data_IF_439618376473
#
_entry.id   IF_439618376473
#
_cell.length_a   1.000
_cell.length_b   1.000
_cell.length_c   1.000
_cell.angle_alpha   90.00
_cell.angle_beta   90.00
_cell.angle_gamma   90.00
#
_symmetry.space_group_name_H-M   'P 1'
#
loop_
_entity.id
_entity.type
_entity.pdbx_description
1 polymer ?
#
# COMPACT_ATOMS: atom_id res chain seq x y z
N UNK A 1 5.91 -4.26 13.13
CA UNK A 1 6.26 -4.16 11.80
C UNK A 1 6.62 -3.25 11.52
N UNK A 2 7.51 -2.57 10.87
CA UNK A 2 8.32 -1.78 9.56
C UNK A 2 7.12 -1.23 8.52
N UNK A 3 6.31 -0.04 8.87
CA UNK A 3 5.38 -0.06 7.68
C UNK A 3 5.92 1.27 7.03
N UNK A 4 5.88 1.55 5.50
CA UNK A 4 5.96 2.65 5.17
C UNK A 4 4.46 3.45 4.26
N UNK A 5 4.21 4.74 4.84
CA UNK A 5 2.80 5.07 4.26
C UNK A 5 3.13 6.18 3.42
N UNK A 6 2.20 6.61 2.14
CA UNK A 6 2.48 7.59 0.86
C UNK A 6 0.96 7.90 0.80
N UNK A 7 0.59 8.98 0.05
CA UNK A 7 -0.37 9.81 -0.15
C UNK A 7 -0.12 11.07 -1.54
N UNK A 8 -1.48 10.89 -2.19
CA UNK A 8 -0.99 12.49 -2.87
C UNK A 8 -2.34 13.21 -1.74
N UNK A 9 -2.53 14.47 -2.42
CA UNK A 9 -3.50 15.57 -1.53
C UNK A 9 -4.63 14.67 -1.16
N UNK A 10 -5.69 13.94 -2.10
CA UNK A 10 -6.61 13.14 -1.34
C UNK A 10 -6.73 12.12 -0.81
N UNK A 11 -5.39 11.56 -0.40
CA UNK A 11 -5.46 10.46 0.60
C UNK A 11 -4.72 11.64 1.73
N UNK A 12 -4.15 12.67 2.30
CA UNK A 12 -4.03 12.84 3.46
C UNK A 12 -4.40 12.52 4.59
N UNK A 13 -5.33 12.81 4.73
CA UNK A 13 -6.75 12.88 5.65
C UNK A 13 -6.12 11.45 6.15
N UNK A 14 -6.75 10.52 5.60
CA UNK A 14 -6.89 9.01 5.68
C UNK A 14 -5.44 8.52 6.28
N UNK A 15 -4.17 9.33 5.48
CA UNK A 15 -2.79 8.73 5.74
C UNK A 15 -2.63 9.23 6.93
N UNK A 16 -3.01 10.48 7.80
CA UNK A 16 -2.96 10.84 8.89
C UNK A 16 -3.62 10.31 10.38
N UNK A 17 -4.64 9.64 9.79
CA UNK A 17 -5.67 8.78 10.84
C UNK A 17 -5.14 7.29 10.57
N UNK A 18 -4.38 6.83 9.70
CA UNK A 18 -3.90 5.63 9.61
C UNK A 18 -2.31 5.54 10.15
N UNK A 19 -1.32 6.42 10.41
CA UNK A 19 -0.65 6.39 11.01
C UNK A 19 -0.72 6.72 12.35
N UNK A 20 -1.50 7.26 12.95
CA UNK A 20 -2.09 6.92 14.71
C UNK A 20 -2.78 5.60 14.90
N UNK A 21 -3.35 5.53 14.05
CA UNK A 21 -4.26 3.91 14.41
C UNK A 21 -3.07 2.48 13.98
N UNK A 22 -1.90 2.59 13.26
CA UNK A 22 -0.90 1.64 13.37
C UNK A 22 0.23 1.76 14.32
N UNK A 23 0.45 2.99 14.74
CA UNK A 23 1.53 2.99 15.54
C UNK A 23 1.03 2.98 16.96
N UNK A 24 -0.71 2.86 17.52
CA UNK A 24 -1.48 2.59 18.73
C UNK A 24 -1.37 0.56 18.93
N UNK A 25 -0.68 0.22 17.57
CA UNK A 25 -1.04 -1.31 17.24
C UNK A 25 0.39 -1.29 17.50
N UNK A 26 1.52 -0.96 17.74
CA UNK A 26 3.15 -1.47 18.25
C UNK A 26 3.55 -1.40 16.58
N UNK A 27 3.57 -0.63 15.78
CA UNK A 27 4.08 -0.60 14.27
C UNK A 27 4.86 0.72 14.28
N UNK A 28 6.25 0.43 13.68
CA UNK A 28 7.17 1.36 13.64
C UNK A 28 6.19 2.33 12.27
N UNK A 29 6.11 3.21 12.14
CA UNK A 29 5.80 3.95 10.65
C UNK A 29 6.44 4.91 10.47
N UNK A 30 6.95 4.91 8.68
CA UNK A 30 7.79 5.90 7.60
C UNK A 30 6.72 6.56 6.84
N UNK A 31 6.54 7.74 7.24
CA UNK A 31 5.65 8.71 6.21
C UNK A 31 6.70 9.43 4.79
N UNK A 32 6.24 8.87 4.05
CA UNK A 32 6.92 9.42 2.59
C UNK A 32 6.42 10.41 1.80
N UNK A 33 5.58 11.07 2.50
CA UNK A 33 3.92 12.22 2.55
C UNK A 33 3.18 11.58 1.10
N UNK A 34 2.47 12.50 0.94
CA UNK A 34 2.59 14.13 1.38
C UNK A 34 2.19 14.66 2.16
N UNK A 35 2.56 15.89 2.72
CA UNK A 35 2.39 16.63 3.83
C UNK A 35 1.24 17.86 4.52
N UNK A 36 0.80 17.29 3.36
CA UNK A 36 -0.62 18.66 2.89
C UNK A 36 -1.56 18.32 2.39
N UNK A 37 -2.89 19.61 2.28
CA UNK A 37 -4.02 19.07 2.00
C UNK A 37 -3.81 19.81 -0.11
N UNK A 38 -2.69 20.58 -0.07
CA UNK A 38 -2.02 21.26 -1.46
C UNK A 38 -2.03 20.23 -2.70
N UNK A 39 -2.16 20.42 -3.66
CA UNK A 39 -2.27 19.54 -4.91
C UNK A 39 -0.78 19.46 -5.49
N UNK A 40 -0.41 17.81 -5.18
CA UNK A 40 0.53 17.38 -5.77
C UNK A 40 1.00 16.27 -6.36
N UNK A 41 1.80 15.83 -7.14
CA UNK A 41 1.72 14.45 -7.96
C UNK A 41 2.07 13.54 -7.54
N UNK A 42 1.30 12.66 -7.63
CA UNK A 42 1.10 11.13 -6.67
C UNK A 42 2.77 10.19 -6.94
N UNK A 43 3.06 10.31 -8.22
CA UNK A 43 4.49 9.32 -8.59
C UNK A 43 5.26 9.84 -7.95
N UNK A 44 5.85 11.04 -7.10
CA UNK A 44 6.54 11.43 -6.38
C UNK A 44 6.88 10.44 -4.81
N UNK A 45 5.50 10.25 -4.53
CA UNK A 45 5.78 9.63 -2.99
C UNK A 45 5.16 7.92 -3.52
N UNK A 46 4.90 7.93 -4.62
CA UNK A 46 4.71 6.09 -4.86
C UNK A 46 6.60 5.95 -5.01
N UNK A 47 6.87 6.37 -6.11
CA UNK A 47 8.69 5.88 -6.01
C UNK A 47 9.63 6.13 -4.76
N UNK A 48 9.21 6.82 -3.79
CA UNK A 48 9.65 6.90 -2.28
C UNK A 48 9.30 6.03 -1.16
N UNK A 49 8.01 5.23 -1.71
CA UNK A 49 7.67 4.29 -0.90
C UNK A 49 8.03 2.91 -1.33
N UNK A 50 8.01 2.78 -2.65
CA UNK A 50 8.40 1.45 -3.40
C UNK A 50 10.03 1.47 -2.91
N UNK A 51 10.73 2.83 -3.13
CA UNK A 51 12.28 2.37 -3.20
C UNK A 51 12.46 1.87 -1.58
N UNK A 52 11.83 2.56 -0.69
CA UNK A 52 12.32 2.07 0.80
C UNK A 52 11.62 0.34 0.42
N UNK A 53 10.74 -0.05 0.33
CA UNK A 53 10.45 -1.23 0.26
C UNK A 53 11.40 -2.35 -0.46
N UNK A 54 11.99 -1.98 -1.75
CA UNK A 54 13.19 -2.82 -2.60
C UNK A 54 14.36 -2.59 -1.44
N UNK A 55 14.46 -1.63 -0.81
CA UNK A 55 15.38 -1.31 0.14
C UNK A 55 15.25 -2.02 1.36
N UNK A 56 14.74 -2.93 1.54
CA UNK A 56 13.86 -3.67 2.77
C UNK A 56 14.21 -2.64 3.92
N UNK A 57 13.77 -1.43 4.49
CA UNK A 57 13.56 -0.27 4.86
C UNK A 57 12.55 -0.73 5.54
N UNK A 58 11.48 -1.03 5.10
CA UNK A 58 9.63 -1.48 5.63
C UNK A 58 9.94 -2.64 5.06
N UNK A 59 8.63 -3.47 5.81
CA UNK A 59 8.59 -4.66 5.50
C UNK A 59 7.14 -4.86 4.74
N UNK A 60 5.84 -3.43 4.67
CA UNK A 60 5.19 -3.69 3.61
C UNK A 60 4.39 -2.13 3.30
N UNK A 61 3.97 -1.79 2.63
CA UNK A 61 3.62 -0.18 2.25
C UNK A 61 2.14 -0.17 1.93
N UNK A 62 1.70 0.97 2.36
CA UNK A 62 0.72 1.44 2.41
C UNK A 62 0.15 2.92 1.48
N UNK A 63 -0.68 2.77 0.55
CA UNK A 63 -0.32 4.46 -0.13
C UNK A 63 -2.38 4.41 -0.74
N UNK A 64 -2.30 5.48 -0.84
CA UNK A 64 -3.41 6.28 -1.15
C UNK A 64 -3.60 7.31 -2.16
N UNK A 65 -4.18 7.14 -2.89
CA UNK A 65 -4.64 8.34 -3.98
C UNK A 65 -6.29 8.62 -4.33
N UNK A 66 -6.94 9.39 -4.97
CA UNK A 66 -8.56 9.47 -5.21
C UNK A 66 -9.16 8.57 -5.78
N UNK A 67 -8.30 7.94 -7.01
CA UNK A 67 -8.72 6.64 -7.79
C UNK A 67 -7.89 5.38 -6.74
N UNK A 68 -6.72 5.79 -6.64
CA UNK A 68 -5.70 4.95 -6.40
C UNK A 68 -4.95 4.37 -7.68
N UNK A 69 -5.46 4.41 -8.56
CA UNK A 69 -5.07 3.87 -9.89
C UNK A 69 -3.73 4.34 -9.81
N UNK A 70 -3.11 6.15 -10.33
CA UNK A 70 -2.26 6.53 -10.73
C UNK A 70 -1.05 6.27 -9.60
N UNK A 71 -1.37 6.35 -8.22
CA UNK A 71 -0.04 5.63 -7.60
C UNK A 71 0.12 4.38 -7.60
N UNK A 72 -0.48 3.33 -7.59
CA UNK A 72 -0.38 1.59 -7.98
C UNK A 72 0.48 1.68 -9.10
N UNK A 73 -0.34 2.21 -10.03
CA UNK A 73 0.98 2.13 -11.27
C UNK A 73 2.23 2.33 -11.36
N UNK A 74 2.44 3.87 -10.71
CA UNK A 74 3.64 4.66 -10.44
C UNK A 74 4.58 3.32 -9.52
N UNK A 75 4.05 2.97 -8.39
CA UNK A 75 4.42 1.64 -7.54
C UNK A 75 4.69 0.86 -8.26
N UNK A 76 3.52 0.03 -8.92
CA UNK A 76 4.35 -1.17 -10.26
C UNK A 76 5.45 -0.74 -11.13
N UNK A 77 6.11 -0.09 -11.71
CA UNK A 77 7.23 0.28 -12.15
C UNK A 77 7.68 0.06 -11.69
N UNK A 78 8.58 -0.52 -9.92
CA UNK A 78 9.55 -1.35 -9.57
C UNK A 78 9.06 -2.32 -9.66
N UNK A 79 10.95 -2.80 -9.79
CA UNK A 79 10.76 -4.11 -10.32
C UNK A 79 10.64 -5.30 -9.40
N UNK A 80 10.31 -5.08 -7.46
CA UNK A 80 10.48 -5.61 -6.44
C UNK A 80 8.71 -5.53 -5.72
N UNK A 81 8.40 -4.59 -6.71
CA UNK A 81 6.71 -3.59 -6.25
C UNK A 81 5.56 -4.89 -6.83
N UNK A 82 4.61 -5.29 -5.80
CA UNK A 82 3.42 -5.88 -6.24
C UNK A 82 2.18 -5.01 -5.61
N UNK A 83 2.03 -3.83 -6.04
CA UNK A 83 1.24 -2.99 -5.45
C UNK A 83 -0.59 -3.10 -5.62
N UNK A 84 -0.95 -3.43 -5.37
CA UNK A 84 -2.57 -3.62 -4.82
C UNK A 84 -3.34 -3.05 -4.83
N UNK A 85 -4.04 -2.43 -5.67
CA UNK A 85 -5.32 -1.67 -5.48
C UNK A 85 -6.86 -2.36 -4.88
N UNK A 86 -7.18 -2.18 -3.79
CA UNK A 86 -8.20 -2.81 -3.18
C UNK A 86 -9.06 -1.96 -2.19
N UNK A 87 -10.35 -2.51 -2.77
CA UNK A 87 -11.72 -1.59 -2.15
C UNK A 87 -12.58 -2.10 -1.86
N UNK A 88 -11.89 -3.48 -0.87
CA UNK A 88 -12.45 -4.30 -0.03
C UNK A 88 -11.48 -5.58 0.65
N UNK A 89 -12.14 -5.81 1.96
CA UNK A 89 -11.46 -7.11 2.45
C UNK A 89 -11.29 -7.89 1.65
N UNK A 90 -12.28 -8.25 0.68
CA UNK A 90 -11.95 -9.69 -0.23
C UNK A 90 -10.82 -9.50 -0.78
N UNK A 91 -10.58 -8.31 -1.62
CA UNK A 91 -9.77 -8.19 -2.33
C UNK A 91 -8.37 -8.14 -1.68
N UNK A 92 -8.32 -7.08 -0.85
CA UNK A 92 -7.04 -7.20 0.22
C UNK A 92 -6.37 -8.71 0.61
N UNK A 93 -7.25 -9.31 1.19
CA UNK A 93 -6.92 -10.89 1.34
C UNK A 93 -6.25 -11.32 0.19
N UNK A 94 -7.18 -11.90 -1.03
CA UNK A 94 -6.23 -12.30 -2.34
C UNK A 94 -5.28 -11.83 -2.31
N UNK A 95 -4.83 -10.38 -2.39
CA UNK A 95 -3.91 -9.68 -3.02
C UNK A 95 -2.95 -10.15 -2.19
N UNK A 96 -2.58 -10.26 -0.70
CA UNK A 96 -1.62 -11.26 0.11
C UNK A 96 -1.72 -12.71 -0.70
N UNK A 97 -3.03 -13.88 -0.11
CA UNK A 97 -2.93 -14.83 -0.14
C UNK A 97 -1.95 -15.39 -1.70
N UNK A 98 -2.40 -14.59 -2.81
CA UNK A 98 -1.87 -15.08 -4.25
C UNK A 98 -1.02 -14.22 -5.16
N UNK A 99 -1.17 -13.11 -4.29
CA UNK A 99 -0.42 -12.15 -5.14
C UNK A 99 1.18 -11.80 -4.41
N UNK A 100 0.78 -12.15 -3.03
CA UNK A 100 1.97 -11.73 -2.11
C UNK A 100 2.39 -10.12 -2.41
N UNK A 101 1.42 -9.46 -2.07
CA UNK A 101 1.32 -8.24 -2.84
C UNK A 101 1.95 -7.51 -1.24
N UNK A 102 2.94 -6.36 -1.39
CA UNK A 102 3.86 -5.78 -0.88
C UNK A 102 3.48 -4.35 -0.20
N UNK A 103 2.91 -3.66 -1.02
CA UNK A 103 2.37 -2.49 -1.25
C UNK A 103 0.38 -2.75 -1.25
N UNK A 104 0.24 -2.33 -0.31
CA UNK A 104 -1.92 -1.47 -0.27
C UNK A 104 -2.23 -0.82 -1.07
N UNK A 105 -2.35 -0.35 -2.45
CA UNK A 105 -3.52 0.86 -2.43
C UNK A 105 -4.90 1.36 -2.10
N UNK A 106 -4.95 2.00 -1.50
CA UNK A 106 -6.62 2.55 -1.65
C UNK A 106 -7.34 3.68 -2.33
N UNK A 107 -8.34 3.93 -2.60
CA UNK A 107 -8.89 4.91 -3.41
C UNK A 107 -9.64 5.84 -2.57
N UNK A 108 -8.74 6.96 -1.97
CA UNK A 108 -9.22 7.56 -0.73
C UNK A 108 -10.59 8.15 -1.03
N UNK A 109 -11.09 8.68 -2.19
CA UNK A 109 -12.56 9.40 -2.77
C UNK A 109 -13.67 8.21 -2.77
N UNK A 110 -13.32 6.94 -3.10
CA UNK A 110 -14.29 5.73 -2.70
C UNK A 110 -14.61 5.23 -1.84
N UNK A 111 -13.67 5.28 -0.64
CA UNK A 111 -13.97 4.83 0.66
C UNK A 111 -14.22 5.17 2.14
N UNK A 112 -14.96 4.83 2.73
CA UNK A 112 -15.41 5.37 3.72
C UNK A 112 -14.08 5.27 4.95
N UNK A 113 -13.66 5.83 6.10
CA UNK A 113 -12.81 5.48 7.39
C UNK A 113 -12.73 4.06 7.81
N UNK A 114 -14.42 3.42 8.02
CA UNK A 114 -14.49 1.85 8.48
C UNK A 114 -14.09 0.89 7.55
N UNK A 115 -14.35 0.79 6.02
CA UNK A 115 -13.87 0.29 5.38
C UNK A 115 -11.82 0.26 5.24
N UNK A 116 -11.35 0.74 5.32
CA UNK A 116 -9.68 1.13 5.35
C UNK A 116 -9.53 0.77 6.64
N UNK A 117 -10.11 0.70 7.42
CA UNK A 117 -9.72 0.04 9.04
C UNK A 117 -9.62 -1.90 8.79
N UNK A 118 -10.39 -1.91 7.97
CA UNK A 118 -11.14 -3.03 8.16
C UNK A 118 -9.82 -3.95 6.71
N UNK A 119 -9.91 -3.35 5.72
CA UNK A 119 -8.81 -3.67 4.86
C UNK A 119 -7.23 -3.57 4.97
N UNK A 120 -6.97 -2.75 5.80
CA UNK A 120 -5.92 -2.28 6.31
C UNK A 120 -5.48 -3.96 7.36
N UNK A 121 -6.57 -3.93 8.05
CA UNK A 121 -6.06 -4.94 9.32
C UNK A 121 -6.05 -6.52 8.31
N UNK A 122 -6.72 -6.67 7.48
CA UNK A 122 -7.18 -8.13 6.61
C UNK A 122 -5.87 -7.81 5.70
N UNK A 123 -5.46 -7.28 5.52
CA UNK A 123 -3.76 -6.97 4.38
C UNK A 123 -2.56 -6.87 5.18
N UNK A 124 -2.65 -6.81 6.60
CA UNK A 124 -1.48 -6.62 7.42
C UNK A 124 -1.59 -7.96 7.96
N UNK A 125 -2.56 -9.10 8.50
CA UNK A 125 -3.15 -9.93 8.62
C UNK A 125 -2.93 -11.46 8.03
N UNK A 126 -2.82 -11.39 6.60
CA UNK A 126 -3.03 -12.35 5.73
C UNK A 126 -1.44 -12.75 5.53
N UNK A 127 -1.11 -14.19 5.17
CA UNK A 127 0.17 -14.56 4.82
C UNK A 127 0.03 -14.46 3.11
N UNK A 128 1.35 -15.00 2.57
CA UNK A 128 1.22 -15.72 1.41
C UNK A 128 1.00 -17.02 1.58
N UNK A 129 0.07 -17.89 0.89
CA UNK A 129 -0.30 -18.74 0.89
C UNK A 129 0.57 -19.88 0.37
N UNK A 130 2.03 -19.29 -0.84
CA UNK A 130 2.73 -19.97 -2.04
C UNK A 130 2.49 -20.85 -2.51
N UNK A 131 2.22 -21.92 -3.04
CA UNK A 131 2.67 -23.30 -3.39
C UNK A 131 2.34 -22.85 -5.08
N UNK A 132 0.85 -22.98 -5.78
CA UNK A 132 0.79 -23.00 -7.08
C UNK A 132 1.08 -21.32 -7.44
N UNK A 133 0.85 -20.31 -6.68
CA UNK A 133 1.13 -18.84 -6.65
C UNK A 133 2.48 -18.40 -6.68
N UNK A 134 2.83 -19.00 -6.26
CA UNK A 134 5.00 -18.75 -5.90
C UNK A 134 5.36 -18.96 -7.17
N UNK A 135 4.89 -19.82 -8.39
CA UNK A 135 5.38 -19.56 -9.48
C UNK A 135 4.64 -18.50 -10.27
N UNK A 136 3.77 -18.02 -10.17
CA UNK A 136 3.25 -16.80 -10.81
C UNK A 136 3.46 -15.40 -10.31
N UNK A 137 3.58 -15.10 -9.29
CA UNK A 137 4.15 -14.26 -8.38
C UNK A 137 5.84 -13.57 -8.99
N UNK A 138 6.95 -15.18 -8.84
CA UNK A 138 8.41 -14.61 -9.41
C UNK A 138 8.14 -14.52 -11.12
N UNK A 139 7.16 -14.38 -11.80
CA UNK A 139 6.79 -14.10 -13.57
C UNK A 139 6.31 -12.82 -13.43
N UNK A 140 6.25 -12.12 -12.07
CA UNK A 140 5.14 -10.86 -12.28
C UNK A 140 6.23 -9.51 -13.07
N UNK A 141 7.75 -9.79 -12.68
CA UNK A 141 8.64 -9.04 -13.16
C UNK A 141 8.99 -9.55 -14.11
N UNK A 142 9.38 -8.90 -15.20
CA UNK A 142 9.16 -9.00 -16.77
C UNK A 142 11.26 -8.89 -17.24
N UNK A 143 11.58 -8.35 -16.47
CA UNK A 143 13.11 -8.20 -16.87
C UNK A 143 13.99 -8.63 -15.91
#
# INVERSE_FOLDING_TARGET
MKIGVACDHAGFEYKEKLKELLSSKGNEIRDYGCYSLESVDYPDFAHKLAESIEKKENNLGIQFCGTGNGINMSANKHQGIRAALCWNTHIAEQARLHNNANILTMPARHLKWEEIEKIVETFLNTDFEGGRHETRVNKISCC
#
